data_IF_324260304961
#
_entry.id   IF_324260304961
#
_cell.length_a   1.000
_cell.length_b   1.000
_cell.length_c   1.000
_cell.angle_alpha   90.00
_cell.angle_beta   90.00
_cell.angle_gamma   90.00
#
_symmetry.space_group_name_H-M   'P 1'
#
loop_
_entity.id
_entity.type
_entity.pdbx_description
1 polymer ?
#
# COMPACT_ATOMS: atom_id res chain seq x y z
N UNK A 1 26.72 21.29 8.39
CA UNK A 1 25.64 19.80 7.72
C UNK A 1 24.74 20.88 6.69
N UNK A 2 24.86 19.80 5.42
CA UNK A 2 23.95 20.61 3.98
C UNK A 2 22.52 20.56 4.47
N UNK A 3 21.70 21.70 4.50
CA UNK A 3 20.23 20.87 4.50
C UNK A 3 19.68 19.80 3.72
N UNK A 4 20.28 18.85 2.88
CA UNK A 4 19.82 17.97 2.59
C UNK A 4 20.11 16.36 3.27
N UNK A 5 21.30 16.43 3.96
CA UNK A 5 21.93 15.77 5.09
C UNK A 5 20.97 15.82 6.13
N UNK A 6 20.96 17.03 6.75
CA UNK A 6 19.50 17.12 7.82
C UNK A 6 18.67 16.35 8.05
N UNK A 7 17.65 16.73 6.87
CA UNK A 7 16.74 16.17 6.16
C UNK A 7 16.81 14.71 6.03
N UNK A 8 17.93 14.34 5.75
CA UNK A 8 17.90 12.26 5.54
C UNK A 8 18.39 11.88 6.45
N UNK A 9 18.61 12.66 7.44
CA UNK A 9 19.03 11.90 9.41
C UNK A 9 17.69 11.71 10.00
N UNK A 10 17.00 13.18 10.22
CA UNK A 10 15.39 13.22 10.34
C UNK A 10 14.66 12.53 9.78
N UNK A 11 14.23 12.08 8.70
CA UNK A 11 13.91 10.83 7.69
C UNK A 11 14.06 9.78 7.85
N UNK A 12 15.10 9.30 8.16
CA UNK A 12 15.81 7.58 8.71
C UNK A 12 15.43 7.43 9.87
N UNK A 13 14.91 8.18 11.11
CA UNK A 13 14.74 8.23 11.94
C UNK A 13 13.29 7.64 12.52
N UNK A 14 12.10 8.93 11.29
CA UNK A 14 10.89 8.85 11.01
C UNK A 14 10.56 7.46 10.61
N UNK A 15 11.70 7.06 9.82
CA UNK A 15 10.85 6.09 8.72
C UNK A 15 11.32 4.47 9.50
N UNK A 16 12.23 4.34 10.60
CA UNK A 16 12.75 3.71 11.27
C UNK A 16 11.19 2.22 11.86
N UNK A 17 10.17 2.74 11.99
CA UNK A 17 9.07 1.54 12.76
C UNK A 17 8.89 1.00 11.03
N UNK A 18 8.54 1.75 10.18
CA UNK A 18 8.24 1.66 8.67
C UNK A 18 9.38 0.10 7.77
N UNK A 19 10.51 0.91 8.04
CA UNK A 19 11.89 -0.19 7.71
C UNK A 19 11.12 -1.52 8.65
N UNK A 20 10.83 -1.97 9.52
CA UNK A 20 10.83 -2.80 10.13
C UNK A 20 9.45 -3.91 9.82
N UNK A 21 8.31 -2.95 9.49
CA UNK A 21 7.63 -3.89 8.87
C UNK A 21 7.17 -3.92 7.68
N UNK A 22 8.04 -3.19 6.21
CA UNK A 22 8.80 -2.96 5.46
C UNK A 22 9.27 -4.25 4.72
N UNK A 23 10.45 -4.35 5.90
CA UNK A 23 11.29 -5.41 5.82
C UNK A 23 10.77 -6.73 5.51
N UNK A 24 9.46 -7.12 6.44
CA UNK A 24 8.89 -8.30 7.27
C UNK A 24 7.75 -8.24 5.90
N UNK A 25 7.40 -7.56 5.50
CA UNK A 25 6.23 -7.62 4.53
C UNK A 25 6.69 -7.86 3.07
N UNK A 26 7.86 -7.10 2.66
CA UNK A 26 8.73 -7.14 1.70
C UNK A 26 9.74 -8.21 1.47
N UNK A 27 9.83 -9.27 2.49
CA UNK A 27 10.39 -10.75 2.97
C UNK A 27 9.11 -11.57 2.69
N UNK A 28 8.40 -11.36 2.92
CA UNK A 28 6.83 -12.19 2.74
C UNK A 28 6.59 -12.32 1.33
N UNK A 29 6.70 -11.00 0.69
CA UNK A 29 6.23 -10.67 -0.79
C UNK A 29 6.95 -11.50 -1.43
N UNK A 30 8.17 -10.85 -1.10
CA UNK A 30 9.05 -11.83 -2.09
C UNK A 30 9.26 -13.34 -2.43
N UNK A 31 9.03 -14.20 -0.75
CA UNK A 31 9.13 -15.41 -0.86
C UNK A 31 7.91 -16.19 -1.67
N UNK A 32 6.62 -15.61 -1.41
CA UNK A 32 5.88 -15.47 -2.07
C UNK A 32 5.40 -15.83 -3.71
N UNK A 33 5.99 -14.70 -4.30
CA UNK A 33 6.87 -14.94 -5.79
C UNK A 33 7.24 -15.76 -6.25
N UNK A 34 8.59 -16.30 -5.14
CA UNK A 34 9.10 -17.22 -5.40
C UNK A 34 8.52 -18.44 -4.87
N UNK A 35 8.19 -18.72 -4.46
CA UNK A 35 6.60 -19.80 -4.64
C UNK A 35 5.51 -20.07 -5.65
N UNK A 36 5.31 -18.71 -6.60
CA UNK A 36 4.45 -18.54 -7.59
C UNK A 36 5.61 -19.22 -9.21
N UNK A 37 7.32 -19.40 -8.41
CA UNK A 37 7.99 -19.81 -9.61
C UNK A 37 8.62 -18.50 -10.47
N UNK A 38 8.22 -17.48 -10.20
CA UNK A 38 9.36 -16.30 -10.49
C UNK A 38 10.85 -16.35 -9.40
N UNK A 39 11.65 -15.24 -10.10
CA UNK A 39 13.03 -14.97 -9.99
C UNK A 39 12.66 -13.71 -9.40
N UNK A 40 13.83 -13.37 -8.55
CA UNK A 40 13.91 -12.42 -7.91
C UNK A 40 13.91 -11.10 -8.83
N UNK A 41 13.70 -11.18 -9.92
CA UNK A 41 13.98 -9.83 -11.05
C UNK A 41 12.28 -8.99 -10.38
N UNK A 42 11.57 -10.39 -10.79
CA UNK A 42 9.91 -9.86 -11.07
C UNK A 42 9.29 -9.46 -9.78
N UNK A 43 9.77 -10.00 -8.33
CA UNK A 43 9.44 -8.63 -7.12
C UNK A 43 10.02 -7.28 -7.23
N UNK A 44 11.73 -7.43 -7.74
CA UNK A 44 12.41 -6.55 -7.03
C UNK A 44 11.43 -5.27 -7.93
N UNK A 45 11.13 -5.76 -9.81
CA UNK A 45 10.77 -4.83 -10.80
C UNK A 45 9.05 -4.04 -10.40
N UNK A 46 8.63 -5.14 -9.88
CA UNK A 46 7.43 -4.87 -9.36
C UNK A 46 7.37 -3.77 -8.55
N UNK A 47 8.34 -3.87 -7.42
CA UNK A 47 8.34 -3.25 -5.89
C UNK A 47 8.73 -2.00 -6.71
N UNK A 48 9.78 -1.85 -7.45
CA UNK A 48 10.23 -0.67 -7.95
C UNK A 48 9.08 0.23 -9.13
N UNK A 49 8.15 -0.58 -9.49
CA UNK A 49 7.26 0.13 -10.74
C UNK A 49 6.17 0.32 -10.10
N UNK A 50 5.37 -0.53 -9.88
CA UNK A 50 4.39 -0.76 -9.14
C UNK A 50 4.09 0.23 -7.58
N UNK A 51 5.31 -0.11 -6.56
CA UNK A 51 4.88 -0.02 -5.52
C UNK A 51 3.47 -0.11 -4.44
N UNK A 52 3.48 -1.06 -4.91
CA UNK A 52 1.69 -1.06 -3.91
C UNK A 52 1.68 -2.16 -3.52
N UNK A 53 2.04 -2.80 -2.49
CA UNK A 53 2.12 -4.38 -1.99
C UNK A 53 0.79 -5.27 -2.17
N UNK A 54 -0.51 -4.45 -2.19
CA UNK A 54 -1.76 -5.28 -2.17
C UNK A 54 -1.84 -5.93 -3.69
N UNK A 55 -1.29 -4.42 -4.66
CA UNK A 55 -1.78 -4.92 -6.01
C UNK A 55 0.28 -5.59 -6.68
N UNK A 56 0.80 -5.76 -6.25
CA UNK A 56 2.21 -6.62 -6.69
C UNK A 56 1.16 -8.18 -5.91
N UNK A 57 0.65 -8.15 -5.01
CA UNK A 57 0.41 -9.40 -4.74
C UNK A 57 -0.63 -10.22 -5.47
N UNK A 58 -1.82 -9.42 -5.78
CA UNK A 58 -2.79 -9.60 -6.23
C UNK A 58 -1.95 -9.95 -8.21
N UNK A 59 -1.17 -8.96 -8.71
CA UNK A 59 -0.21 -9.34 -9.65
C UNK A 59 0.36 -10.24 -10.23
N UNK A 60 1.39 -10.91 -8.62
CA UNK A 60 1.64 -12.29 -9.44
C UNK A 60 1.27 -13.59 -8.97
N UNK A 61 -0.50 -13.55 -9.41
CA UNK A 61 -1.26 -14.19 -9.60
C UNK A 61 -1.37 -14.29 -10.99
N UNK A 62 -2.17 -12.91 -11.44
CA UNK A 62 -2.09 -12.80 -12.52
C UNK A 62 -1.64 -12.52 -13.67
N UNK A 63 0.06 -12.88 -13.86
CA UNK A 63 0.79 -13.18 -14.38
C UNK A 63 1.10 -15.16 -14.85
N UNK A 64 1.12 -15.39 -13.83
CA UNK A 64 0.59 -16.58 -14.29
C UNK A 64 -0.39 -17.24 -15.12
N UNK A 65 -1.08 -17.02 -15.18
CA UNK A 65 -2.70 -16.71 -16.35
C UNK A 65 -2.14 -15.70 -17.61
N UNK A 66 -3.43 -16.30 -18.08
CA UNK A 66 -3.58 -15.20 -19.51
C UNK A 66 -3.97 -14.11 -18.72
N UNK A 67 -2.92 -13.33 -18.88
CA UNK A 67 -2.98 -11.47 -18.69
C UNK A 67 -4.07 -10.74 -19.68
N UNK A 68 -5.32 -10.21 -18.86
CA UNK A 68 -6.24 -9.23 -19.13
C UNK A 68 -5.87 -7.51 -18.28
N UNK A 69 -5.33 -6.81 -19.60
CA UNK A 69 -4.97 -5.85 -18.89
C UNK A 69 -6.09 -4.83 -18.16
N UNK A 70 -7.66 -5.19 -19.02
CA UNK A 70 -8.78 -4.40 -18.23
C UNK A 70 -8.72 -4.76 -17.02
N UNK A 71 -8.88 -5.70 -16.43
CA UNK A 71 -9.06 -6.98 -15.59
C UNK A 71 -8.17 -6.22 -14.71
N UNK A 72 -7.10 -6.38 -14.73
CA UNK A 72 -5.71 -5.95 -14.15
C UNK A 72 -5.65 -4.18 -13.48
N UNK A 73 -5.91 -3.44 -14.66
CA UNK A 73 -6.11 -2.60 -14.45
C UNK A 73 -7.44 -2.12 -13.80
N UNK A 74 -8.57 -2.63 -13.49
CA UNK A 74 -9.94 -2.20 -12.19
C UNK A 74 -9.63 -2.64 -11.49
N UNK A 75 -9.13 -4.59 -11.01
CA UNK A 75 -8.50 -4.87 -9.69
C UNK A 75 -7.72 -3.89 -9.31
N UNK A 76 -6.48 -2.96 -10.08
CA UNK A 76 -5.22 -2.81 -9.08
C UNK A 76 -6.42 -1.47 -8.73
N UNK A 77 -6.67 -0.32 -9.81
CA UNK A 77 -7.79 0.41 -9.55
C UNK A 77 -8.06 0.50 -7.97
N UNK A 78 -9.25 -0.72 -7.92
CA UNK A 78 -10.20 -1.20 -7.00
C UNK A 78 -9.41 -1.25 -5.21
N UNK A 79 -8.33 -1.97 -5.53
CA UNK A 79 -7.32 -2.18 -4.55
C UNK A 79 -7.27 -0.83 -3.37
N UNK A 80 -6.94 0.08 -4.91
CA UNK A 80 -6.12 1.39 -4.46
C UNK A 80 -6.91 2.39 -4.49
N UNK A 81 -7.83 2.05 -4.57
CA UNK A 81 -8.58 3.59 -4.94
C UNK A 81 -8.87 4.30 -3.28
N UNK A 82 -8.22 3.76 -2.45
CA UNK A 82 -8.07 4.81 -1.54
C UNK A 82 -6.27 5.84 -1.50
N UNK A 83 -5.58 5.73 -2.37
CA UNK A 83 -4.66 6.41 -2.98
C UNK A 83 -5.18 7.55 -3.22
N UNK A 84 -6.40 7.89 -3.96
CA UNK A 84 -7.45 9.37 -4.36
C UNK A 84 -7.71 9.63 -3.37
N UNK A 85 -7.89 9.49 -2.02
CA UNK A 85 -8.20 10.19 -1.11
C UNK A 85 -6.47 10.26 -0.61
N UNK A 86 -5.98 10.28 -0.52
CA UNK A 86 -4.47 10.21 -0.16
C UNK A 86 -3.48 11.84 -0.52
N UNK A 87 -3.97 11.56 -2.02
CA UNK A 87 -3.62 12.54 -2.90
C UNK A 87 -4.17 13.74 -2.80
N UNK A 88 -5.45 13.43 -2.46
CA UNK A 88 -6.15 15.04 -2.28
C UNK A 88 -6.53 15.43 -1.10
N UNK A 89 -6.05 15.00 -0.01
CA UNK A 89 -5.11 15.09 1.52
C UNK A 89 -3.48 15.72 1.58
N UNK A 90 -3.05 15.63 0.46
CA UNK A 90 -1.77 15.41 0.12
C UNK A 90 -1.54 16.92 -0.06
N UNK A 91 -2.73 17.49 -1.14
CA UNK A 91 -2.56 18.45 -2.18
C UNK A 91 -1.79 19.90 -1.68
N UNK A 92 -2.11 20.24 -0.36
CA UNK A 92 -1.89 21.67 -0.06
C UNK A 92 -0.35 21.17 1.17
N UNK A 93 -0.14 19.63 1.02
CA UNK A 93 1.19 19.69 1.97
C UNK A 93 2.72 19.48 0.41
N UNK A 94 2.01 19.13 -0.93
CA UNK A 94 2.82 19.02 -1.28
C UNK A 94 3.23 20.28 -2.67
N UNK A 95 2.24 21.39 -2.22
CA UNK A 95 2.16 22.89 -2.99
C UNK A 95 3.60 23.05 -2.89
N UNK A 96 4.51 23.46 -3.93
CA UNK A 96 5.58 24.37 -3.99
C UNK A 96 6.56 23.51 -4.13
N UNK A 97 6.65 22.21 -3.92
CA UNK A 97 7.41 20.95 -3.74
C UNK A 97 8.32 20.84 -5.09
N UNK A 98 8.20 21.52 -6.43
CA UNK A 98 8.63 21.07 -7.67
C UNK A 98 8.35 19.91 -8.39
N UNK A 99 9.81 19.33 -8.57
CA UNK A 99 9.70 17.48 -9.51
C UNK A 99 9.56 16.85 -8.42
N UNK A 100 10.21 17.42 -6.94
CA UNK A 100 9.63 16.29 -5.86
C UNK A 100 8.09 15.92 -5.55
N UNK A 101 7.66 16.42 -6.34
CA UNK A 101 5.88 15.78 -6.19
C UNK A 101 5.65 15.24 -6.68
N UNK A 102 6.11 14.69 -7.94
CA UNK A 102 6.32 13.50 -8.88
C UNK A 102 6.46 12.26 -8.06
N UNK A 103 7.42 12.26 -7.44
CA UNK A 103 7.76 11.12 -6.65
C UNK A 103 7.31 11.13 -5.64
N UNK A 104 7.03 12.02 -4.92
CA UNK A 104 6.23 12.22 -3.43
C UNK A 104 4.66 11.38 -3.90
N UNK A 105 4.24 11.63 -5.09
CA UNK A 105 2.88 11.31 -5.23
C UNK A 105 3.05 10.01 -6.00
N UNK A 106 3.92 9.41 -6.51
CA UNK A 106 4.41 7.70 -6.94
C UNK A 106 4.68 6.73 -5.74
N UNK A 107 5.45 7.47 -4.56
CA UNK A 107 5.81 6.78 -3.73
C UNK A 107 4.70 7.01 -2.86
N UNK A 108 3.52 7.07 -2.67
CA UNK A 108 2.43 7.39 -1.66
C UNK A 108 1.44 5.87 -1.64
N UNK A 109 2.24 5.41 -0.26
CA UNK A 109 1.55 4.03 0.29
C UNK A 109 1.11 4.52 1.47
N UNK A 110 0.29 3.60 1.99
CA UNK A 110 -0.73 3.62 3.42
C UNK A 110 0.55 4.36 4.55
N UNK A 111 1.73 4.08 4.58
CA UNK A 111 2.64 3.79 5.53
C UNK A 111 2.81 5.34 5.22
N UNK A 112 3.68 5.28 4.06
CA UNK A 112 4.53 6.82 3.60
C UNK A 112 3.27 8.11 3.99
N UNK A 113 1.88 7.91 3.30
CA UNK A 113 0.87 8.68 3.99
C UNK A 113 0.94 8.55 5.58
N UNK A 114 0.61 8.03 6.17
CA UNK A 114 0.45 7.80 7.93
C UNK A 114 1.83 8.73 8.56
N UNK A 115 2.95 8.44 8.03
CA UNK A 115 4.16 9.42 8.50
C UNK A 115 4.03 10.48 7.83
N UNK A 116 3.87 10.94 6.89
CA UNK A 116 3.99 12.30 5.96
C UNK A 116 2.75 13.43 6.83
N UNK A 117 1.78 12.38 6.77
CA UNK A 117 0.34 13.40 7.40
C UNK A 117 0.57 14.02 8.58
N UNK A 118 0.93 12.93 9.31
CA UNK A 118 1.24 13.40 10.82
C UNK A 118 2.28 14.18 11.32
N UNK A 119 3.39 13.55 10.52
CA UNK A 119 4.45 14.53 11.01
C UNK A 119 4.79 15.79 11.08
N UNK A 120 5.59 16.51 11.99
CA UNK A 120 5.67 18.04 12.16
C UNK A 120 7.11 17.88 11.58
N UNK A 121 7.53 18.90 10.43
CA UNK A 121 9.03 19.06 9.97
C UNK A 121 9.81 19.65 10.98
N UNK A 122 11.16 18.90 11.11
CA UNK A 122 11.96 19.04 12.22
C UNK A 122 12.46 20.72 12.01
N UNK A 123 13.12 21.29 13.34
CA UNK A 123 13.18 22.95 13.01
C UNK A 123 14.66 22.83 12.06
N UNK A 124 14.76 23.61 11.25
CA UNK A 124 16.24 23.94 10.30
C UNK A 124 16.22 22.60 9.78
N UNK A 125 15.11 21.68 8.78
CA UNK A 125 14.87 20.62 8.02
C UNK A 125 13.90 21.38 6.73
N UNK A 126 15.05 21.35 5.54
CA UNK A 126 14.36 21.38 4.11
C UNK A 126 12.44 20.31 4.29
N UNK A 127 11.55 20.86 3.95
CA UNK A 127 10.23 20.29 3.68
C UNK A 127 9.97 18.97 2.89
N UNK A 128 10.34 19.66 1.76
CA UNK A 128 10.58 18.79 0.18
C UNK A 128 11.84 17.53 0.53
N UNK A 129 12.64 18.02 0.80
CA UNK A 129 13.45 16.86 0.88
C UNK A 129 13.67 15.85 2.31
N UNK A 130 13.17 16.30 2.79
CA UNK A 130 12.31 15.38 4.57
C UNK A 130 11.34 14.40 3.90
N UNK A 131 10.56 15.01 3.06
CA UNK A 131 9.14 14.45 2.57
C UNK A 131 9.60 13.10 1.51
N UNK A 132 10.65 13.72 0.80
CA UNK A 132 11.17 12.97 -0.32
C UNK A 132 12.02 11.75 0.70
N UNK A 133 12.66 11.92 1.68
CA UNK A 133 13.88 11.29 1.55
C UNK A 133 12.91 10.10 2.29
N UNK A 134 11.84 10.30 3.42
CA UNK A 134 10.92 9.20 3.81
C UNK A 134 10.20 8.40 2.93
N UNK A 135 10.24 8.99 1.85
CA UNK A 135 9.54 8.33 0.44
C UNK A 135 10.04 7.48 0.11
N UNK A 136 11.65 7.65 -0.39
CA UNK A 136 12.33 6.44 -1.37
C UNK A 136 13.58 5.81 0.18
N UNK A 137 13.22 6.21 1.20
CA UNK A 137 13.46 5.34 1.92
C UNK A 137 12.25 3.87 2.55
N UNK A 138 11.39 4.49 2.41
CA UNK A 138 9.96 3.68 2.48
C UNK A 138 10.05 2.46 1.47
N UNK A 139 10.25 3.49 0.06
CA UNK A 139 9.97 2.68 -1.25
C UNK A 139 11.22 1.56 -0.92
N UNK A 140 12.67 1.46 -0.87
CA UNK A 140 14.04 1.01 -0.86
C UNK A 140 13.52 0.19 0.38
N UNK A 141 12.84 0.26 1.74
CA UNK A 141 12.77 -0.80 2.39
C UNK A 141 12.14 -2.21 1.49
N UNK A 142 10.87 -1.82 1.25
CA UNK A 142 10.63 -2.52 0.41
C UNK A 142 10.54 -3.40 -0.91
N UNK A 143 11.45 -2.48 -1.37
CA UNK A 143 12.14 -3.17 -2.65
C UNK A 143 13.21 -4.24 -2.44
N UNK A 144 14.17 -3.62 -1.25
CA UNK A 144 15.17 -4.57 -0.53
C UNK A 144 14.56 -5.74 0.03
N UNK A 145 12.94 -5.78 0.76
CA UNK A 145 12.67 -6.42 1.25
C UNK A 145 12.26 -7.74 0.51
N UNK A 146 11.10 -7.42 -0.38
CA UNK A 146 10.41 -8.35 -1.95
C UNK A 146 11.77 -8.81 -2.49
N UNK A 147 13.20 -8.49 -2.89
CA UNK A 147 14.08 -8.93 -4.09
C UNK A 147 14.80 -10.32 -2.90
N UNK A 148 15.30 -9.33 -1.14
CA UNK A 148 15.54 -10.58 -0.43
C UNK A 148 14.88 -11.64 0.15
N UNK A 149 13.68 -11.91 -0.06
CA UNK A 149 12.81 -12.21 -0.08
C UNK A 149 12.57 -13.66 -0.80
N UNK A 150 13.00 -13.45 -1.87
CA UNK A 150 12.95 -14.26 -3.07
C UNK A 150 13.85 -14.93 -2.56
N UNK A 151 15.27 -14.26 -2.84
CA UNK A 151 16.50 -14.80 -3.04
C UNK A 151 16.64 -15.77 -1.71
N UNK A 152 16.19 -15.63 -0.74
CA UNK A 152 16.22 -16.45 0.64
C UNK A 152 14.85 -17.62 0.59
N UNK A 153 14.08 -17.53 -0.08
CA UNK A 153 12.91 -18.12 -1.08
C UNK A 153 13.46 -19.91 -0.84
N UNK A 154 14.53 -20.05 -1.81
CA UNK A 154 15.32 -21.48 -2.05
C UNK A 154 15.80 -22.25 -1.20
N UNK A 155 15.94 -21.73 -0.18
CA UNK A 155 16.61 -22.03 1.54
C UNK A 155 15.50 -22.36 2.38
N UNK A 156 14.29 -21.70 2.00
CA UNK A 156 13.29 -22.42 3.36
C UNK A 156 13.23 -23.78 2.98
N UNK A 157 13.12 -24.40 4.28
CA UNK A 157 12.58 -25.76 3.88
C UNK A 157 11.61 -26.20 4.75
N UNK A 158 10.70 -24.96 5.29
CA UNK A 158 9.77 -25.30 6.09
C UNK A 158 7.88 -25.32 4.95
N UNK A 159 7.23 -26.25 5.33
CA UNK A 159 5.72 -25.80 4.65
C UNK A 159 5.78 -24.57 4.32
N UNK A 160 5.00 -23.86 3.12
CA UNK A 160 4.60 -22.50 3.08
C UNK A 160 3.14 -22.59 3.21
N UNK A 161 2.80 -23.39 3.08
CA UNK A 161 0.96 -23.20 3.46
C UNK A 161 0.34 -22.28 4.05
N UNK A 162 0.05 -21.61 3.43
CA UNK A 162 -0.62 -20.06 4.08
C UNK A 162 -0.66 -19.24 4.03
N UNK A 163 0.85 -18.93 2.88
CA UNK A 163 1.10 -18.12 2.16
C UNK A 163 -0.23 -17.50 1.57
N UNK A 164 -0.83 -17.72 0.74
CA UNK A 164 -1.94 -17.46 0.05
C UNK A 164 -3.32 -16.74 1.10
N UNK A 165 -2.68 -16.74 2.52
CA UNK A 165 -3.58 -16.47 3.68
C UNK A 165 -3.04 -14.73 3.98
N UNK A 166 -1.89 -14.59 3.54
CA UNK A 166 -1.02 -13.36 3.77
C UNK A 166 -1.64 -11.89 3.57
N UNK A 167 -2.14 -12.49 1.99
CA UNK A 167 -3.09 -11.40 1.30
C UNK A 167 -4.59 -10.79 2.65
N UNK A 168 -5.20 -11.95 3.06
CA UNK A 168 -6.24 -11.76 3.68
C UNK A 168 -5.83 -11.19 5.23
N UNK A 169 -4.77 -11.61 6.00
CA UNK A 169 -4.20 -11.31 6.82
C UNK A 169 -3.77 -9.81 6.63
N UNK A 170 -3.40 -9.36 6.01
CA UNK A 170 -2.66 -8.10 5.85
C UNK A 170 -4.16 -7.10 5.59
N UNK A 171 -4.87 -7.33 5.04
CA UNK A 171 -6.20 -6.75 4.71
C UNK A 171 -7.03 -6.27 6.18
N UNK A 172 -6.97 -7.60 6.81
CA UNK A 172 -7.79 -7.70 8.20
C UNK A 172 -7.07 -7.15 9.19
N UNK A 173 -5.43 -7.17 9.15
CA UNK A 173 -4.79 -5.77 10.08
C UNK A 173 -5.08 -4.41 9.74
N UNK A 174 -5.13 -4.04 8.44
CA UNK A 174 -5.43 -2.95 8.48
C UNK A 174 -6.68 -2.65 8.52
N UNK A 175 -7.66 -2.85 8.09
CA UNK A 175 -9.18 -3.01 8.74
C UNK A 175 -8.69 -3.14 10.29
N UNK A 176 -8.63 -3.66 10.82
CA UNK A 176 -8.65 -3.70 12.10
C UNK A 176 -7.74 -2.34 12.96
N UNK A 177 -6.42 -2.07 12.50
CA UNK A 177 -5.96 -0.66 12.60
C UNK A 177 -6.98 0.58 12.20
N UNK A 178 -7.58 0.50 11.11
CA UNK A 178 -8.31 1.51 11.08
C UNK A 178 -9.83 1.81 11.92
N UNK A 179 -10.23 0.40 12.44
CA UNK A 179 -11.45 0.32 13.50
C UNK A 179 -10.90 1.08 14.75
N UNK A 180 -9.85 0.78 14.97
CA UNK A 180 -9.24 0.93 16.19
C UNK A 180 -8.88 2.30 16.37
N UNK A 181 -8.38 2.92 15.50
CA UNK A 181 -8.37 4.40 15.34
C UNK A 181 -9.56 5.69 15.05
N UNK A 182 -10.46 4.90 14.60
CA UNK A 182 -12.02 5.59 14.03
C UNK A 182 -12.54 5.72 15.38
N UNK A 183 -13.14 7.26 15.51
CA UNK A 183 -14.46 7.07 16.76
C UNK A 183 -15.38 6.67 16.17
N UNK A 184 -16.01 7.20 14.76
CA UNK A 184 -17.33 6.39 13.83
C UNK A 184 -16.99 5.54 13.29
N UNK A 185 -17.17 4.10 13.56
CA UNK A 185 -17.12 3.03 12.91
C UNK A 185 -18.19 2.56 11.85
N UNK A 186 -19.72 3.78 11.51
CA UNK A 186 -20.39 3.59 10.34
C UNK A 186 -19.79 3.31 8.95
N UNK A 187 -18.81 3.83 8.47
CA UNK A 187 -17.93 3.54 7.09
C UNK A 187 -17.69 2.65 7.50
N UNK A 188 -17.10 2.02 7.99
CA UNK A 188 -16.11 0.46 8.60
C UNK A 188 -17.50 -0.49 8.69
N UNK A 189 -19.05 -0.41 9.30
CA UNK A 189 -19.67 -1.15 9.27
C UNK A 189 -20.43 -1.60 7.55
N UNK A 190 -20.96 -0.44 7.78
CA UNK A 190 -21.49 -0.44 6.36
C UNK A 190 -20.90 -1.09 4.79
N UNK A 191 -19.74 -0.65 5.21
CA UNK A 191 -18.92 -1.49 4.27
C UNK A 191 -18.85 -2.93 4.32
N UNK A 192 -18.99 -3.28 5.69
CA UNK A 192 -18.81 -5.05 6.47
C UNK A 192 -20.41 -5.38 5.23
N UNK A 193 -21.16 -4.90 5.81
CA UNK A 193 -22.79 -4.96 5.38
C UNK A 193 -22.83 -5.12 4.05
N UNK A 194 -22.42 -3.89 3.37
CA UNK A 194 -22.64 -4.40 1.90
C UNK A 194 -22.12 -4.68 1.11
N UNK A 195 -20.52 -5.43 1.39
CA UNK A 195 -20.06 -6.22 0.49
C UNK A 195 -20.69 -7.98 1.22
N UNK A 196 -20.68 -8.29 2.46
CA UNK A 196 -21.35 -8.90 2.68
C UNK A 196 -23.04 -9.55 1.52
N UNK A 197 -23.34 -8.44 1.52
CA UNK A 197 -24.85 -8.43 0.84
C UNK A 197 -24.51 -8.63 -0.41
N UNK A 198 -23.69 -7.99 -1.20
CA UNK A 198 -23.02 -7.96 -2.33
C UNK A 198 -22.77 -9.41 -2.43
N UNK A 199 -21.82 -9.87 -2.18
CA UNK A 199 -21.38 -11.25 -1.74
C UNK A 199 -22.70 -12.55 -1.84
N UNK A 200 -23.50 -12.47 -1.48
CA UNK A 200 -25.09 -13.17 -1.35
C UNK A 200 -25.44 -12.71 -2.70
N UNK A 201 -25.81 -11.98 -2.98
CA UNK A 201 -26.65 -11.69 -4.22
C UNK A 201 -25.82 -11.60 -5.40
N UNK A 202 -24.27 -10.90 -6.07
CA UNK A 202 -23.70 -11.33 -7.14
C UNK A 202 -22.43 -12.41 -6.44
N UNK A 203 -21.89 -12.91 -8.23
CA UNK A 203 -21.05 -14.23 -7.77
C UNK A 203 -19.23 -13.54 -7.12
N UNK A 204 -18.61 -14.22 -6.34
CA UNK A 204 -17.64 -14.27 -5.97
C UNK A 204 -16.75 -13.07 -6.91
N UNK A 205 -16.49 -13.82 -8.50
CA UNK A 205 -15.73 -12.91 -9.18
C UNK A 205 -16.09 -11.49 -9.74
N UNK A 206 -17.51 -11.26 -8.99
CA UNK A 206 -18.38 -9.67 -9.61
C UNK A 206 -18.53 -8.83 -8.31
N UNK A 207 -18.70 -9.48 -6.85
CA UNK A 207 -19.59 -8.57 -5.91
C UNK A 207 -18.47 -7.26 -5.40
N UNK A 208 -17.21 -7.50 -5.78
CA UNK A 208 -15.81 -6.70 -4.95
C UNK A 208 -16.35 -5.58 -6.26
N UNK A 209 -16.57 -5.39 -6.91
CA UNK A 209 -17.21 -3.87 -8.28
C UNK A 209 -18.71 -3.53 -7.67
N UNK A 210 -19.22 -4.23 -7.18
CA UNK A 210 -20.62 -3.69 -7.13
C UNK A 210 -20.66 -3.16 -6.25
N UNK A 211 -19.84 -3.70 -4.82
CA UNK A 211 -20.00 -3.50 -3.55
C UNK A 211 -19.10 -1.95 -3.18
N UNK A 212 -18.13 -1.82 -3.75
CA UNK A 212 -17.00 -0.73 -3.95
C UNK A 212 -18.40 0.25 -4.25
N UNK A 213 -18.99 0.38 -5.84
CA UNK A 213 -19.55 1.11 -6.38
C UNK A 213 -21.14 1.59 -5.04
N UNK A 214 -21.79 0.63 -4.61
CA UNK A 214 -22.76 0.51 -3.72
C UNK A 214 -22.22 1.63 -2.28
N UNK A 215 -21.14 1.15 -1.84
CA UNK A 215 -20.47 1.99 -0.44
C UNK A 215 -20.20 2.99 -0.95
N UNK A 216 -19.89 3.93 -2.11
CA UNK A 216 -19.34 4.79 -2.65
C UNK A 216 -20.36 5.97 -2.66
N UNK A 217 -21.52 4.91 -3.68
CA UNK A 217 -22.69 5.84 -3.26
C UNK A 217 -23.53 6.45 -1.94
N UNK A 218 -23.74 5.23 -0.96
CA UNK A 218 -24.04 5.11 -0.05
C UNK A 218 -23.28 6.65 0.99
N UNK A 219 -22.06 5.78 1.28
CA UNK A 219 -21.17 7.30 2.01
C UNK A 219 -21.16 8.83 1.13
N UNK A 220 -21.41 9.07 0.26
CA UNK A 220 -21.51 10.28 -0.39
C UNK A 220 -22.81 10.64 -0.35
N UNK A 221 -23.80 10.25 0.30
CA UNK A 221 -25.10 10.59 0.09
C UNK A 221 -25.17 10.79 1.83
N UNK A 222 -24.53 10.33 2.29
CA UNK A 222 -24.44 10.29 4.11
C UNK A 222 -23.57 11.58 4.06
N UNK A 223 -22.44 12.30 3.54
CA UNK A 223 -22.24 13.01 3.46
C UNK A 223 -22.62 14.19 3.29
N UNK A 224 -23.57 14.54 2.33
CA UNK A 224 -24.35 15.42 2.06
C UNK A 224 -25.57 15.81 3.31
N UNK A 225 -25.27 14.91 3.81
CA UNK A 225 -26.73 15.08 5.32
C UNK A 225 -26.45 15.31 6.29
N UNK A 226 -25.05 15.52 6.59
CA UNK A 226 -24.27 16.07 7.89
C UNK A 226 -23.92 17.25 7.46
#
# INVERSE_FOLDING_TARGET
MGKRRIALYHAFHTSLPIMAGYGFLGLTYGIYMHELGFNFLYPMLLAITVYAGSAEFLLGNMLLGSFHPLQAFLMVLMVNARHLFYGLSMLEKYKGLGWKKFFLIFGMSDETFALTSASKIPEGTDKGWYLLWITWLDETYWVIGATLGDLIGPFLTFDLKGLDFVLTAMFTAIFADNWLREKDHTSSISGLIISGLCLTIFSADHFIIQSMVIILIFLTLKKRKV
#
